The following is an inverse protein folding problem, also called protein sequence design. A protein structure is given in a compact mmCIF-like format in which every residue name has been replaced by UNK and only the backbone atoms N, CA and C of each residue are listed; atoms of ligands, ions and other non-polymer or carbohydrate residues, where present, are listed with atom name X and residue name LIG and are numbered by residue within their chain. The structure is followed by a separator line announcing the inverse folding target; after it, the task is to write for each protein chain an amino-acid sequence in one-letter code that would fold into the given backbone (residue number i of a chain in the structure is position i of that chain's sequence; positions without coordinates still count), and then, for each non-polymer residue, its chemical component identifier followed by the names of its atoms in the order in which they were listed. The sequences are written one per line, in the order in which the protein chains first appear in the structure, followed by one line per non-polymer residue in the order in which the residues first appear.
data_IF_720008991898
#
_entry.id   IF_720008991898
#
_cell.length_a   1.000
_cell.length_b   1.000
_cell.length_c   1.000
_cell.angle_alpha   90.00
_cell.angle_beta   90.00
_cell.angle_gamma   90.00
#
_symmetry.space_group_name_H-M   'P 1'
#
loop_
_entity.id
_entity.type
_entity.pdbx_description
1 polymer ?
#
# COMPACT_ATOMS: atom_id res chain seq x y z
N UNK A 1 -21.52 2.39 14.44
CA UNK A 1 -20.18 3.10 14.65
C UNK A 1 -20.00 3.88 13.84
N UNK A 2 -19.28 5.28 14.24
CA UNK A 2 -18.63 6.39 13.03
C UNK A 2 -17.70 6.80 13.18
N UNK A 3 -16.27 6.42 12.03
CA UNK A 3 -15.15 7.47 12.29
C UNK A 3 -14.97 8.09 11.01
N UNK A 4 -13.98 8.94 11.69
CA UNK A 4 -12.99 9.77 10.21
C UNK A 4 -11.75 9.39 10.23
N UNK A 5 -11.13 8.97 8.75
CA UNK A 5 -9.90 8.43 8.76
C UNK A 5 -9.32 9.28 7.91
N UNK A 6 -8.39 9.49 7.96
CA UNK A 6 -7.24 10.05 6.85
C UNK A 6 -5.71 9.08 6.65
N UNK A 7 -5.97 8.40 4.66
CA UNK A 7 -4.84 8.22 4.40
C UNK A 7 -4.12 8.74 3.42
N UNK A 8 -2.82 9.16 4.00
CA UNK A 8 -2.41 9.97 2.77
C UNK A 8 -2.99 11.91 3.14
N UNK A 9 -3.82 12.11 1.88
CA UNK A 9 -4.89 12.91 1.92
C UNK A 9 -6.00 12.84 1.58
N UNK A 10 -6.66 11.47 1.94
CA UNK A 10 -7.71 11.12 1.70
C UNK A 10 -8.40 11.00 3.18
N UNK A 11 -9.36 11.84 3.25
CA UNK A 11 -10.14 11.92 4.36
C UNK A 11 -11.63 11.47 4.17
N UNK A 12 -11.86 10.23 4.69
CA UNK A 12 -13.31 9.50 4.37
C UNK A 12 -13.96 9.16 5.72
N UNK A 13 -15.00 9.63 5.63
CA UNK A 13 -15.46 8.65 7.08
C UNK A 13 -16.60 7.38 6.57
N UNK A 14 -15.95 6.10 7.50
CA UNK A 14 -16.27 4.61 7.82
C UNK A 14 -17.42 4.59 8.62
N UNK A 15 -19.14 4.54 8.31
CA UNK A 15 -20.14 4.06 8.78
C UNK A 15 -20.16 2.50 8.98
N UNK A 16 -20.25 1.53 9.88
CA UNK A 16 -20.02 0.52 10.30
C UNK A 16 -20.95 -0.06 11.63
N UNK A 17 -21.55 -1.29 11.61
CA UNK A 17 -21.89 -2.05 12.55
C UNK A 17 -20.91 -2.47 13.92
N UNK A 18 -21.71 -1.95 15.29
CA UNK A 18 -20.53 -2.45 16.51
C UNK A 18 -20.09 -3.52 16.44
N UNK A 19 -20.75 -4.95 15.70
CA UNK A 19 -20.34 -6.16 15.97
C UNK A 19 -19.18 -6.20 14.85
N UNK A 20 -18.74 -5.47 14.43
CA UNK A 20 -17.56 -5.43 13.07
C UNK A 20 -16.47 -4.52 13.93
N UNK A 21 -15.26 -4.85 14.40
CA UNK A 21 -14.06 -4.48 14.45
C UNK A 21 -13.01 -4.34 13.45
N UNK A 22 -12.93 -3.06 13.23
CA UNK A 22 -11.32 -2.66 12.81
C UNK A 22 -10.11 -3.04 13.45
N UNK A 23 -9.03 -3.47 12.22
CA UNK A 23 -7.71 -3.90 12.68
C UNK A 23 -7.42 -2.70 13.15
N UNK A 24 -6.48 -3.15 14.78
CA UNK A 24 -5.63 -1.76 15.00
C UNK A 24 -4.79 -0.82 14.76
N UNK A 25 -4.51 -1.33 13.15
CA UNK A 25 -3.36 -0.62 12.30
C UNK A 25 -4.23 0.13 11.62
N UNK A 26 -5.17 -0.14 11.74
CA UNK A 26 -6.27 0.87 10.46
C UNK A 26 -6.82 2.21 11.29
N UNK A 27 -7.13 1.71 12.77
CA UNK A 27 -7.24 3.14 13.40
C UNK A 27 -6.35 3.93 14.01
N UNK A 28 -5.10 3.49 13.94
CA UNK A 28 -3.81 4.85 13.71
C UNK A 28 -4.36 5.66 13.08
N UNK A 29 -5.06 5.26 11.57
CA UNK A 29 -5.45 6.62 10.74
C UNK A 29 -5.98 7.44 10.81
N UNK A 30 -6.95 7.19 12.34
CA UNK A 30 -8.62 7.78 12.85
C UNK A 30 -8.15 9.54 13.31
N UNK A 31 -9.09 10.44 12.82
CA UNK A 31 -8.47 11.66 12.67
C UNK A 31 -10.14 12.07 13.49
N UNK A 32 -9.89 13.13 14.23
CA UNK A 32 -11.33 13.68 14.99
C UNK A 32 -10.82 15.18 14.43
N UNK A 33 -12.10 15.35 13.48
CA UNK A 33 -12.76 16.63 13.63
C UNK A 33 -11.79 17.27 11.97
N UNK A 34 -11.99 16.08 11.36
CA UNK A 34 -11.56 16.14 10.13
C UNK A 34 -12.95 16.29 8.60
N UNK A 35 -12.83 17.19 8.05
CA UNK A 35 -13.96 16.84 7.27
C UNK A 35 -14.02 15.98 6.09
N UNK A 36 -14.83 15.12 5.72
CA UNK A 36 -14.54 13.37 4.97
C UNK A 36 -14.84 14.13 3.70
N UNK A 37 -14.43 13.79 3.06
CA UNK A 37 -14.47 13.99 1.28
C UNK A 37 -15.37 12.90 0.38
N UNK A 38 -15.54 11.44 1.11
CA UNK A 38 -15.85 10.51 0.70
C UNK A 38 -16.81 9.78 1.95
N UNK A 39 -17.92 8.76 1.88
CA UNK A 39 -18.24 8.27 2.63
C UNK A 39 -17.90 6.50 2.21
N UNK A 40 -17.77 6.15 2.70
CA UNK A 40 -18.38 4.35 2.77
C UNK A 40 -18.84 3.83 4.37
N UNK A 41 -20.10 3.59 3.93
CA UNK A 41 -21.15 2.78 4.56
C UNK A 41 -20.95 1.48 4.59
N UNK A 42 -20.33 0.66 5.33
CA UNK A 42 -20.26 -1.01 6.12
C UNK A 42 -21.42 -1.08 6.08
N UNK A 43 -22.16 -2.43 5.50
CA UNK A 43 -23.58 -2.94 5.92
C UNK A 43 -23.13 -4.57 6.05
N UNK A 44 -23.72 -6.03 7.13
CA UNK A 44 -23.71 -6.77 6.85
C UNK A 44 -24.92 -7.15 6.13
N UNK A 45 -24.74 -8.38 5.39
CA UNK A 45 -25.71 -9.13 4.54
C UNK A 45 -25.58 -10.75 4.25
N UNK A 46 -26.60 -11.22 4.05
CA UNK A 46 -26.48 -12.59 3.96
C UNK A 46 -26.67 -13.44 2.92
N UNK A 47 -26.71 -12.10 1.99
CA UNK A 47 -26.32 -12.50 0.50
C UNK A 47 -26.34 -11.10 -0.47
N UNK A 48 -25.38 -11.52 -1.28
CA UNK A 48 -24.65 -10.43 -2.47
C UNK A 48 -25.72 -9.67 -3.36
N UNK A 49 -25.93 -9.01 -3.50
CA UNK A 49 -26.54 -8.42 -5.14
C UNK A 49 -26.21 -8.89 -6.26
N UNK A 50 -27.18 -8.90 -7.44
CA UNK A 50 -26.60 -9.33 -8.98
C UNK A 50 -25.31 -8.37 -9.49
N UNK A 51 -24.43 -8.78 -10.27
CA UNK A 51 -23.56 -7.97 -10.87
C UNK A 51 -24.18 -6.72 -11.34
N UNK A 52 -24.17 -5.52 -11.53
CA UNK A 52 -24.56 -4.22 -12.08
C UNK A 52 -22.89 -3.57 -13.40
N UNK A 53 -23.38 -3.82 -14.42
CA UNK A 53 -22.50 -3.24 -15.78
C UNK A 53 -21.82 -4.58 -16.29
N UNK A 54 -20.79 -4.04 -16.92
CA UNK A 54 -20.05 -5.10 -17.68
C UNK A 54 -18.31 -5.85 -16.94
N UNK A 55 -18.70 -7.45 -16.85
CA UNK A 55 -17.49 -7.38 -16.31
C UNK A 55 -16.03 -7.09 -16.90
N UNK A 56 -15.24 -6.46 -16.28
CA UNK A 56 -13.59 -5.79 -16.76
C UNK A 56 -12.96 -6.01 -16.10
N UNK A 57 -12.42 -6.72 -14.53
CA UNK A 57 -11.29 -7.90 -14.22
C UNK A 57 -12.35 -9.14 -13.33
N UNK A 58 -11.24 -10.15 -13.90
CA UNK A 58 -11.68 -11.74 -12.81
C UNK A 58 -10.53 -12.33 -12.44
N UNK A 59 -10.31 -12.40 -11.33
CA UNK A 59 -9.29 -13.26 -10.71
C UNK A 59 -10.07 -14.26 -9.72
N UNK A 60 -9.36 -15.73 -9.20
CA UNK A 60 -10.49 -16.11 -8.07
C UNK A 60 -10.67 -15.53 -7.06
N UNK A 61 -10.04 -14.22 -6.48
CA UNK A 61 -10.34 -13.73 -5.41
C UNK A 61 -10.71 -12.42 -5.54
N UNK A 62 -11.31 -11.32 -7.00
CA UNK A 62 -11.54 -10.30 -7.22
C UNK A 62 -12.41 -10.59 -8.53
N UNK A 63 -13.64 -10.10 -8.61
CA UNK A 63 -14.47 -9.48 -10.08
C UNK A 63 -14.52 -8.26 -9.81
N UNK A 64 -14.22 -7.62 -10.74
CA UNK A 64 -14.67 -6.14 -10.99
C UNK A 64 -15.68 -6.00 -11.98
N UNK A 65 -16.28 -5.19 -11.82
CA UNK A 65 -17.86 -4.66 -12.94
C UNK A 65 -17.79 -3.36 -13.04
N UNK A 66 -18.00 -2.28 -13.82
CA UNK A 66 -18.31 -0.98 -14.20
C UNK A 66 -19.27 -0.93 -15.23
N UNK A 67 -20.14 0.00 -14.68
CA UNK A 67 -21.60 0.61 -14.71
C UNK A 67 -21.13 2.10 -15.45
N UNK A 68 -21.11 2.77 -16.00
CA UNK A 68 -21.35 4.77 -16.22
C UNK A 68 -19.95 5.42 -15.23
N UNK A 69 -18.66 4.62 -15.32
CA UNK A 69 -17.71 4.74 -14.39
C UNK A 69 -17.70 4.52 -13.31
N UNK A 70 -18.42 4.00 -12.85
CA UNK A 70 -18.40 3.48 -11.10
C UNK A 70 -18.35 1.88 -11.22
N UNK A 71 -17.23 1.93 -9.92
CA UNK A 71 -17.05 0.09 -9.87
C UNK A 71 -18.32 -0.54 -9.14
N UNK A 72 -18.32 -2.05 -9.18
CA UNK A 72 -18.68 -3.07 -8.47
C UNK A 72 -18.00 -3.92 -8.20
N UNK A 73 -17.18 -4.46 -7.26
CA UNK A 73 -16.38 -5.36 -6.49
C UNK A 73 -16.43 -6.49 -5.89
N UNK A 74 -16.28 -7.57 -6.20
CA UNK A 74 -17.01 -9.08 -5.38
C UNK A 74 -15.30 -9.42 -4.96
N UNK A 75 -14.67 -9.39 -3.78
CA UNK A 75 -14.10 -9.84 -2.86
C UNK A 75 -13.85 -10.77 -2.25
N UNK A 76 -12.84 -11.94 -2.65
CA UNK A 76 -12.76 -12.95 -1.87
C UNK A 76 -11.15 -13.04 -1.48
N UNK A 77 -10.65 -14.28 -0.98
CA UNK A 77 -9.56 -14.58 -0.28
C UNK A 77 -9.13 -15.56 -1.55
N UNK A 78 -7.65 -15.33 -1.56
CA UNK A 78 -7.09 -16.41 -2.66
C UNK A 78 -6.59 -17.73 -2.18
N UNK A 79 -7.25 -19.04 -2.80
CA UNK A 79 -7.30 -20.35 -2.38
C UNK A 79 -8.82 -20.71 -1.41
N UNK A 80 -9.70 -19.86 -1.24
CA UNK A 80 -11.03 -19.87 -0.83
C UNK A 80 -12.08 -19.43 -1.38
N UNK A 81 -12.85 -20.51 -1.91
CA UNK A 81 -14.34 -20.46 -2.72
C UNK A 81 -14.72 -19.23 -2.17
N UNK A 82 -15.96 -18.48 -2.96
CA UNK A 82 -16.59 -17.79 -2.79
C UNK A 82 -15.97 -16.26 -2.50
N UNK A 83 -16.27 -15.09 -2.50
CA UNK A 83 -16.36 -13.68 -1.50
C UNK A 83 -17.05 -13.81 -0.83
N UNK A 84 -16.19 -12.94 0.80
CA UNK A 84 -16.70 -12.44 1.74
C UNK A 84 -17.22 -10.55 1.84
N UNK A 85 -16.93 -9.78 0.83
CA UNK A 85 -17.08 -9.07 0.76
C UNK A 85 -17.50 -8.43 -1.10
N UNK A 86 -18.62 -7.41 -0.77
CA UNK A 86 -18.80 -6.83 -2.05
C UNK A 86 -18.60 -4.64 -1.97
N UNK A 87 -18.22 -4.27 -2.51
CA UNK A 87 -18.07 -3.23 -2.51
C UNK A 87 -18.43 -2.68 -3.47
N UNK A 88 -19.23 -1.27 -3.42
CA UNK A 88 -20.32 -0.55 -4.61
C UNK A 88 -20.66 0.64 -5.08
N UNK A 89 -19.90 1.20 -5.59
CA UNK A 89 -20.26 3.19 -5.61
C UNK A 89 -21.31 3.31 -6.28
N UNK A 90 -21.65 4.24 -5.17
CA UNK A 90 -23.22 4.83 -4.88
C UNK A 90 -23.07 6.10 -6.37
N UNK A 91 -21.71 6.95 -5.93
CA UNK A 91 -21.34 7.97 -6.44
C UNK A 91 -20.33 8.65 -6.43
N UNK A 92 -19.69 9.63 -7.01
CA UNK A 92 -18.41 10.04 -7.16
C UNK A 92 -17.52 10.21 -5.34
N UNK A 93 -18.54 10.50 -4.26
CA UNK A 93 -18.27 10.47 -3.21
C UNK A 93 -18.69 9.42 -1.87
N UNK A 94 -19.42 8.55 -2.49
CA UNK A 94 -19.55 7.20 -1.95
C UNK A 94 -20.12 5.92 -1.95
N UNK A 95 -19.71 4.90 -0.94
CA UNK A 95 -19.50 3.48 -1.46
C UNK A 95 -20.25 3.00 -0.31
N UNK A 96 -21.14 1.75 -1.04
CA UNK A 96 -21.68 0.71 0.08
C UNK A 96 -20.72 -0.55 0.46
N UNK A 97 -20.37 -1.21 1.34
CA UNK A 97 -19.69 -2.12 1.70
C UNK A 97 -20.55 -3.01 2.24
N UNK A 98 -21.60 -4.02 1.38
CA UNK A 98 -21.79 -5.24 1.63
C UNK A 98 -20.44 -6.65 2.23
N UNK A 99 -20.59 -6.78 3.87
CA UNK A 99 -19.58 -8.11 4.39
C UNK A 99 -20.22 -8.74 4.53
N UNK A 100 -20.37 -10.31 4.35
CA UNK A 100 -20.85 -11.85 4.66
C UNK A 100 -20.60 -11.27 5.91
N UNK A 101 -22.33 -11.56 6.69
CA UNK A 101 -21.89 -11.77 7.80
C UNK A 101 -20.91 -12.79 8.70
N UNK A 102 -21.00 -13.96 7.99
CA UNK A 102 -19.93 -14.79 8.54
C UNK A 102 -18.43 -14.40 8.72
N UNK A 103 -18.06 -13.53 7.54
CA UNK A 103 -17.06 -13.20 7.54
C UNK A 103 -16.50 -11.57 8.76
N UNK A 104 -17.55 -11.43 9.29
CA UNK A 104 -17.60 -10.25 10.45
C UNK A 104 -16.55 -10.66 11.69
N UNK A 105 -15.94 -11.49 11.48
CA UNK A 105 -15.17 -11.72 13.46
C UNK A 105 -14.20 -12.02 12.59
N UNK A 106 -13.84 -11.96 11.16
CA UNK A 106 -12.19 -12.12 10.61
C UNK A 106 -11.93 -10.20 10.51
N UNK A 107 -12.44 -9.15 10.51
CA UNK A 107 -11.98 -8.11 9.85
C UNK A 107 -10.60 -7.45 10.49
N UNK A 108 -10.70 -8.12 11.91
CA UNK A 108 -9.10 -8.00 12.53
C UNK A 108 -8.15 -7.95 11.64
N UNK A 109 -8.05 -8.79 10.78
CA UNK A 109 -7.29 -9.38 9.89
C UNK A 109 -6.70 -7.64 8.65
N UNK A 110 -6.07 -6.77 8.88
CA UNK A 110 -5.93 -5.94 8.03
C UNK A 110 -5.77 -5.66 6.68
N UNK A 111 -5.07 -6.83 5.42
CA UNK A 111 -5.39 -7.26 4.35
C UNK A 111 -6.56 -7.23 3.56
N UNK A 112 -7.72 -7.81 4.90
CA UNK A 112 -9.34 -8.43 4.61
C UNK A 112 -9.63 -6.98 4.97
N UNK A 113 -9.64 -6.57 5.78
CA UNK A 113 -10.36 -5.27 5.85
C UNK A 113 -9.88 -4.66 5.11
N UNK A 114 -9.00 -3.65 4.66
CA UNK A 114 -8.18 -2.98 3.60
C UNK A 114 -9.13 -2.99 2.22
N UNK A 115 -8.79 -3.97 1.73
CA UNK A 115 -9.34 -4.94 0.57
C UNK A 115 -10.67 -4.01 0.04
N UNK A 116 -11.94 -4.19 1.28
CA UNK A 116 -13.22 -4.01 0.96
C UNK A 116 -13.42 -2.25 0.27
N UNK A 117 -12.33 -1.55 0.50
CA UNK A 117 -12.15 -0.05 0.38
C UNK A 117 -11.69 0.59 -1.22
N UNK A 118 -11.36 -0.10 -1.82
CA UNK A 118 -10.79 -0.02 -3.07
C UNK A 118 -9.52 1.39 -3.24
N UNK A 119 -9.07 1.06 -2.31
CA UNK A 119 -8.35 2.31 -1.76
C UNK A 119 -7.11 2.72 -2.79
N UNK A 120 -6.33 1.64 -3.81
CA UNK A 120 -5.70 2.05 -4.36
C UNK A 120 -6.00 2.98 -6.03
N UNK A 121 -7.33 2.39 -6.13
CA UNK A 121 -8.22 3.70 -6.71
C UNK A 121 -8.22 5.21 -5.79
N UNK A 122 -8.40 5.39 -5.02
CA UNK A 122 -8.83 6.44 -4.47
C UNK A 122 -7.02 7.14 -4.32
N UNK A 123 -5.74 6.00 -4.41
CA UNK A 123 -4.81 6.78 -4.22
C UNK A 123 -4.46 7.43 -5.08
N UNK A 124 -5.07 6.07 -6.80
CA UNK A 124 -4.21 7.20 -8.23
C UNK A 124 -5.07 8.05 -8.31
N UNK A 125 -5.99 8.55 -7.90
CA UNK A 125 -6.67 9.59 -8.14
C UNK A 125 -6.12 10.27 -7.30
N UNK A 126 -5.40 10.44 -6.08
CA UNK A 126 -4.75 11.42 -5.72
C UNK A 126 -2.89 11.60 -5.71
N UNK A 127 -2.41 11.52 -6.78
CA UNK A 127 -0.97 11.18 -7.65
C UNK A 127 -0.30 10.45 -6.33
N UNK A 128 -0.77 9.36 -6.11
CA UNK A 128 -0.50 8.63 -4.94
C UNK A 128 -0.10 7.04 -5.38
N UNK A 129 1.23 6.33 -4.92
CA UNK A 129 1.29 4.70 -5.18
C UNK A 129 1.28 4.14 -4.13
N UNK A 130 0.85 2.95 -4.00
CA UNK A 130 1.28 1.59 -2.99
C UNK A 130 2.50 0.88 -3.19
N UNK A 131 3.49 1.26 -2.79
CA UNK A 131 4.77 1.03 -2.96
C UNK A 131 4.62 -0.85 -1.96
N UNK A 132 5.01 -1.83 -2.63
CA UNK A 132 5.33 -3.21 -1.92
C UNK A 132 6.75 -2.97 -1.19
N UNK A 133 7.00 -2.61 0.12
CA UNK A 133 8.26 -2.64 0.51
C UNK A 133 7.91 -2.41 2.25
N UNK A 134 9.69 -2.63 2.53
CA UNK A 134 9.63 -2.48 4.34
C UNK A 134 10.19 -0.99 4.78
N UNK A 135 9.72 -0.12 4.76
CA UNK A 135 9.78 1.67 5.32
C UNK A 135 10.26 1.65 6.50
N UNK A 136 11.54 1.96 6.74
CA UNK A 136 12.61 2.46 7.77
C UNK A 136 12.58 3.96 7.59
N UNK A 137 12.74 4.64 8.72
CA UNK A 137 13.04 6.09 9.34
C UNK A 137 14.98 5.90 9.84
N UNK A 138 15.13 6.88 9.25
CA UNK A 138 16.98 7.30 9.10
C UNK A 138 16.85 8.56 9.44
N UNK A 139 17.49 9.22 10.31
CA UNK A 139 17.84 10.58 10.60
C UNK A 139 16.85 11.91 10.00
N UNK A 140 15.05 11.53 9.72
CA UNK A 140 14.27 12.06 9.12
C UNK A 140 13.79 11.72 8.36
N UNK A 141 14.30 10.72 7.46
CA UNK A 141 13.98 10.50 5.74
C UNK A 141 14.01 8.77 6.19
N UNK A 142 12.63 8.41 5.07
CA UNK A 142 12.74 7.39 4.34
C UNK A 142 13.59 6.57 3.82
N UNK A 143 13.97 5.29 4.18
CA UNK A 143 14.65 4.33 3.17
C UNK A 143 13.54 3.07 3.17
N UNK A 144 13.12 2.75 1.24
CA UNK A 144 12.37 1.73 1.34
C UNK A 144 12.82 0.66 0.77
N UNK A 145 12.88 -0.73 1.24
CA UNK A 145 13.52 -1.78 0.52
C UNK A 145 12.30 -2.42 0.13
N UNK A 146 12.11 -2.89 -1.10
CA UNK A 146 11.35 -3.30 -2.39
C UNK A 146 11.94 -4.81 -2.71
N UNK A 147 10.94 -5.49 -3.17
CA UNK A 147 11.58 -6.48 -3.59
C UNK A 147 10.31 -7.87 -3.88
N UNK A 148 9.92 -8.87 -4.56
CA UNK A 148 8.65 -9.85 -4.42
C UNK A 148 8.75 -10.23 -3.21
N UNK A 149 7.85 -10.62 -2.60
CA UNK A 149 7.67 -11.51 -1.52
C UNK A 149 8.57 -12.79 -1.09
N UNK A 150 8.77 -12.68 0.01
CA UNK A 150 10.37 -13.94 0.14
C UNK A 150 11.57 -13.28 0.38
N UNK A 151 11.84 -12.06 -0.66
CA UNK A 151 13.14 -11.57 -0.88
C UNK A 151 13.88 -11.27 0.27
N UNK A 152 13.13 -10.79 1.24
CA UNK A 152 14.44 -10.21 2.36
C UNK A 152 14.06 -9.33 3.13
N UNK A 153 13.18 -8.12 2.71
CA UNK A 153 12.66 -6.53 2.83
C UNK A 153 12.83 -6.69 4.12
N UNK A 154 11.90 -7.13 5.20
CA UNK A 154 11.58 -7.29 6.78
C UNK A 154 13.29 -7.56 7.74
N UNK A 155 13.83 -8.13 6.75
CA UNK A 155 15.14 -8.71 7.35
C UNK A 155 15.88 -7.86 7.29
N UNK A 156 15.97 -7.12 5.66
CA UNK A 156 17.04 -5.75 5.77
C UNK A 156 16.95 -4.74 6.61
N UNK A 157 15.40 -4.49 7.03
CA UNK A 157 14.43 -3.42 7.84
C UNK A 157 15.07 -3.67 8.83
N UNK A 158 14.97 -4.73 9.15
CA UNK A 158 15.50 -5.38 10.70
C UNK A 158 16.92 -5.34 11.30
N UNK A 159 17.30 -5.55 9.99
CA UNK A 159 19.35 -5.31 10.49
C UNK A 159 19.53 -3.88 10.47
N UNK A 160 18.87 -2.96 9.52
CA UNK A 160 18.95 -1.78 10.01
C UNK A 160 18.78 -1.44 11.48
N UNK A 161 17.68 -2.04 11.95
CA UNK A 161 16.99 -1.30 13.69
C UNK A 161 18.54 -2.10 14.45
N UNK A 162 19.05 -3.42 14.43
CA UNK A 162 19.78 -4.14 15.03
C UNK A 162 21.34 -3.31 15.01
N UNK A 163 21.62 -3.28 14.19
CA UNK A 163 23.20 -2.63 14.01
C UNK A 163 23.43 -0.97 13.49
N UNK A 164 22.09 -0.01 13.45
CA UNK A 164 22.04 1.31 13.12
C UNK A 164 21.15 2.09 14.22
N UNK A 165 20.21 1.33 14.66
CA UNK A 165 19.65 1.87 15.55
C UNK A 165 18.32 2.59 15.00
N UNK A 166 17.82 2.60 13.77
CA UNK A 166 16.62 2.93 12.84
C UNK A 166 15.94 2.27 13.19
N UNK A 167 14.61 3.04 13.04
CA UNK A 167 13.45 2.19 13.48
C UNK A 167 12.27 1.91 12.09
N UNK A 168 11.88 0.70 12.13
CA UNK A 168 10.99 0.26 10.77
C UNK A 168 9.15 0.95 11.01
N UNK A 169 9.03 1.36 9.99
CA UNK A 169 7.60 2.45 9.90
C UNK A 169 6.37 1.32 9.47
N UNK A 170 6.65 0.80 8.75
CA UNK A 170 6.00 -0.10 8.06
C UNK A 170 6.68 -1.49 7.44
N UNK A 171 5.87 -2.85 7.84
CA UNK A 171 7.20 -3.97 7.31
C UNK A 171 6.47 -4.75 5.87
N UNK A 172 5.25 -4.01 5.35
CA UNK A 172 4.88 -4.64 3.77
C UNK A 172 4.60 -3.50 2.72
N UNK A 173 3.99 -2.48 3.40
CA UNK A 173 3.59 -1.24 2.36
C UNK A 173 4.32 0.35 2.79
N UNK A 174 4.10 1.07 2.08
CA UNK A 174 4.49 2.70 2.17
C UNK A 174 3.79 3.12 0.72
N UNK A 175 2.62 4.25 1.39
CA UNK A 175 1.66 5.27 0.36
C UNK A 175 3.33 6.46 -0.63
N UNK A 176 3.44 6.29 -1.58
CA UNK A 176 4.73 7.25 -1.86
C UNK A 176 3.77 8.51 -2.47
N UNK A 177 4.07 10.24 -2.35
CA UNK A 177 3.21 10.76 -2.86
C UNK A 177 4.50 12.21 -2.90
N UNK A 178 4.31 12.74 -3.64
CA UNK A 178 4.75 14.19 -4.27
C UNK A 178 3.85 15.30 -3.92
N UNK A 179 4.53 15.91 -2.78
CA UNK A 179 3.61 17.30 -2.79
C UNK A 179 5.21 18.27 -2.73
N UNK A 180 4.80 19.62 -3.32
CA UNK A 180 5.59 20.57 -3.62
C UNK A 180 7.32 20.46 -4.21
N UNK A 181 7.23 18.96 -5.09
CA UNK A 181 7.78 18.73 -5.80
C UNK A 181 9.24 17.77 -4.84
N UNK A 182 8.60 17.34 -3.54
CA UNK A 182 9.27 16.67 -2.86
C UNK A 182 8.91 15.05 -3.11
N UNK A 183 8.99 13.86 -2.66
CA UNK A 183 8.45 13.01 -2.92
C UNK A 183 8.88 12.01 -1.49
N UNK A 184 7.50 11.70 -0.97
CA UNK A 184 7.40 10.96 0.89
C UNK A 184 6.43 9.88 0.94
N UNK A 185 7.39 9.25 1.75
CA UNK A 185 7.01 8.11 2.06
C UNK A 185 5.92 8.03 3.49
N UNK A 186 4.78 7.68 3.11
CA UNK A 186 3.76 7.85 4.27
C UNK A 186 3.32 6.35 4.59
N UNK A 187 2.93 6.19 6.08
CA UNK A 187 2.30 5.30 6.47
C UNK A 187 1.41 4.67 5.69
N UNK A 188 0.91 3.45 5.80
CA UNK A 188 -0.13 2.65 5.46
C UNK A 188 -1.02 1.40 6.16
N UNK A 189 -1.82 1.44 6.39
CA UNK A 189 -2.26 0.67 7.14
C UNK A 189 -2.99 -0.61 6.98
N UNK A 190 -2.04 -1.70 6.23
CA UNK A 190 -1.58 -2.81 6.12
C UNK A 190 0.19 -3.35 6.47
N UNK A 191 0.18 -3.86 7.45
CA UNK A 191 1.95 -4.49 7.93
C UNK A 191 2.33 -5.96 7.46
N UNK A 192 1.14 -6.36 6.98
CA UNK A 192 1.53 -8.21 6.74
C UNK A 192 2.20 -8.48 7.71
N UNK A 193 3.19 -9.76 7.84
CA UNK A 193 3.94 -10.40 8.77
C UNK A 193 4.58 -9.88 10.13
N UNK A 194 5.27 -8.42 9.34
CA UNK A 194 5.26 -7.75 10.57
C UNK A 194 5.31 -7.78 11.46
N UNK A 195 3.85 -6.84 11.47
CA UNK A 195 2.72 -6.52 12.33
C UNK A 195 3.36 -4.84 13.49
N UNK A 196 4.34 -4.26 12.12
CA UNK A 196 4.91 -2.92 12.68
C UNK A 196 4.02 -2.04 11.43
N UNK A 197 3.36 -1.18 11.90
CA UNK A 197 2.61 -0.08 11.38
C UNK A 197 2.50 1.29 12.26
N UNK A 198 2.93 1.78 11.47
CA UNK A 198 2.81 3.51 12.43
C UNK A 198 2.53 4.51 11.14
N UNK A 199 1.36 5.00 11.54
CA UNK A 199 0.84 6.57 10.78
C UNK A 199 2.50 7.64 11.09
N UNK A 200 3.38 7.36 9.81
CA UNK A 200 4.17 8.69 9.60
C UNK A 200 4.60 8.99 8.36
N UNK A 201 4.67 9.87 7.99
CA UNK A 201 5.18 10.85 6.89
C UNK A 201 6.69 11.40 6.62
N UNK A 202 7.54 10.80 6.10
CA UNK A 202 8.85 11.54 6.02
C UNK A 202 9.37 11.46 4.56
N UNK A 203 10.05 12.62 3.92
CA UNK A 203 11.06 12.40 3.20
C UNK A 203 11.74 11.11 2.21
N UNK A 204 12.16 10.74 0.98
CA UNK A 204 12.10 9.76 0.64
C UNK A 204 13.37 10.25 0.67
N UNK A 205 15.09 9.38 0.93
CA UNK A 205 16.06 9.11 0.73
C UNK A 205 16.30 8.52 -0.21
N UNK A 206 15.77 7.31 -0.42
CA UNK A 206 16.16 6.05 -0.97
C UNK A 206 15.07 5.05 -1.30
N UNK A 207 15.23 4.74 -2.36
CA UNK A 207 14.42 3.28 -2.69
C UNK A 207 15.41 2.34 -3.47
N UNK A 208 15.28 1.20 -2.48
CA UNK A 208 16.15 -0.37 -2.60
C UNK A 208 15.87 -1.38 -2.78
N UNK A 209 16.21 -1.60 -3.92
CA UNK A 209 15.49 -3.05 -4.66
C UNK A 209 16.37 -4.27 -4.04
N UNK A 210 15.75 -5.21 -3.69
CA UNK A 210 16.78 -6.43 -2.96
C UNK A 210 16.88 -7.19 -4.14
N UNK A 211 18.02 -8.07 -3.96
CA UNK A 211 18.14 -9.07 -4.54
C UNK A 211 18.85 -10.30 -3.47
N UNK A 212 19.09 -11.46 -2.86
CA UNK A 212 19.88 -12.49 -2.48
C UNK A 212 20.77 -12.75 -3.15
N UNK A 213 21.68 -12.59 -2.42
CA UNK A 213 22.99 -13.25 -3.46
C UNK A 213 24.67 -13.69 -2.15
N UNK A 214 25.02 -14.15 -2.46
CA UNK A 214 26.56 -14.57 -1.60
C UNK A 214 27.29 -13.75 -1.06
N UNK A 215 27.51 -12.27 -1.38
CA UNK A 215 28.05 -11.29 -1.61
C UNK A 215 27.26 -10.23 -1.59
N UNK A 216 27.68 -9.27 -1.13
CA UNK A 216 27.02 -8.04 -1.20
C UNK A 216 27.59 -7.06 -1.70
N UNK A 217 26.65 -6.48 -2.50
CA UNK A 217 26.84 -5.24 -3.86
C UNK A 217 25.89 -4.12 -3.95
N UNK A 218 26.29 -3.23 -4.28
CA UNK A 218 25.39 -2.25 -4.63
C UNK A 218 25.51 -1.64 -5.75
N UNK A 219 24.37 -0.83 -6.64
CA UNK A 219 24.56 -0.14 -7.75
C UNK A 219 23.59 0.84 -7.40
N UNK A 220 23.39 2.26 -8.18
CA UNK A 220 22.68 3.07 -8.66
C UNK A 220 21.94 2.39 -10.19
N UNK A 221 20.94 2.21 -9.91
CA UNK A 221 20.37 1.88 -10.98
C UNK A 221 19.77 3.02 -11.79
N UNK A 222 19.94 2.76 -13.53
CA UNK A 222 19.35 4.26 -14.94
C UNK A 222 18.16 3.66 -14.36
N UNK A 223 17.65 4.98 -14.47
CA UNK A 223 15.83 5.63 -15.01
C UNK A 223 15.10 4.29 -15.24
N UNK A 224 15.87 3.67 -16.42
CA UNK A 224 14.83 2.68 -17.20
C UNK A 224 14.82 1.82 -15.93
N UNK A 225 15.96 1.19 -15.73
CA UNK A 225 15.75 -0.24 -14.82
C UNK A 225 15.05 0.29 -12.94
N UNK A 226 15.16 1.45 -12.72
CA UNK A 226 14.89 1.59 -11.38
C UNK A 226 13.01 1.52 -11.44
N UNK A 227 12.72 2.31 -13.15
CA UNK A 227 11.15 2.40 -13.46
C UNK A 227 10.69 0.88 -13.47
N UNK A 228 11.39 0.33 -14.44
CA UNK A 228 11.06 -1.17 -14.52
C UNK A 228 10.52 -2.19 -12.95
N UNK A 229 11.71 -1.80 -12.27
CA UNK A 229 11.68 -2.55 -10.74
C UNK A 229 10.47 -2.16 -9.87
N UNK A 230 10.37 -0.51 -9.81
CA UNK A 230 9.63 -0.49 -8.98
C UNK A 230 7.78 -0.53 -9.39
N UNK A 231 7.65 -0.68 -10.77
CA UNK A 231 6.41 -0.84 -11.40
C UNK A 231 5.94 -2.24 -11.05
N UNK A 232 6.98 -3.43 -11.05
CA UNK A 232 6.59 -4.39 -10.89
C UNK A 232 6.02 -4.56 -9.20
N UNK A 233 6.60 -3.78 -8.28
CA UNK A 233 6.14 -3.33 -7.35
C UNK A 233 4.97 -2.42 -6.35
N UNK A 234 4.24 -1.86 -7.70
CA UNK A 234 3.44 -0.90 -7.38
C UNK A 234 1.93 -1.51 -7.17
N UNK A 235 1.01 -1.24 -6.42
CA UNK A 235 -0.15 -2.23 -6.63
C UNK A 235 -1.36 -0.98 -7.66
N UNK A 236 -1.60 -1.53 -8.97
CA UNK A 236 -2.14 -0.98 -9.67
C UNK A 236 -3.46 -1.97 -10.07
N UNK A 237 -4.65 -0.84 -10.56
CA UNK A 237 -5.79 -1.51 -10.92
C UNK A 237 -5.65 -1.61 -12.91
N UNK A 238 -5.06 -2.97 -12.97
CA UNK A 238 -4.79 -3.37 -14.41
C UNK A 238 -5.85 -3.42 -15.52
N UNK A 239 -6.74 -3.02 -14.98
CA UNK A 239 -7.96 -3.11 -15.61
C UNK A 239 -8.50 -1.86 -16.36
N UNK A 240 -7.86 -0.21 -15.41
CA UNK A 240 -8.14 0.79 -15.76
C UNK A 240 -6.45 1.43 -16.18
N UNK A 241 -7.32 1.50 -17.79
CA UNK A 241 -5.97 1.77 -18.79
C UNK A 241 -5.57 3.10 -18.11
N UNK A 242 -6.25 4.42 -17.61
CA UNK A 242 -6.28 5.64 -17.28
C UNK A 242 -5.46 5.82 -15.54
N UNK A 243 -5.59 4.75 -14.68
CA UNK A 243 -4.94 4.49 -13.83
C UNK A 243 -3.25 3.85 -14.38
N UNK A 244 -3.20 2.84 -15.00
CA UNK A 244 -2.15 2.61 -15.87
C UNK A 244 -0.99 3.48 -16.06
N UNK A 245 -1.67 4.38 -16.86
CA UNK A 245 -1.04 5.50 -17.34
C UNK A 245 -0.84 6.11 -16.49
N UNK A 246 -1.10 6.79 -15.54
CA UNK A 246 -0.97 8.02 -14.45
C UNK A 246 0.49 6.91 -13.39
N UNK A 247 -0.09 5.76 -13.51
CA UNK A 247 0.89 5.14 -12.53
C UNK A 247 2.54 4.81 -13.44
N UNK A 248 2.16 5.03 -14.61
CA UNK A 248 3.54 5.31 -15.17
C UNK A 248 4.05 6.45 -15.30
N UNK A 249 3.41 7.76 -15.46
CA UNK A 249 3.68 9.21 -15.32
C UNK A 249 4.34 9.40 -13.93
N UNK A 250 3.62 8.73 -13.02
CA UNK A 250 4.07 9.12 -11.31
C UNK A 250 5.40 8.62 -11.27
N UNK A 251 5.97 6.99 -11.72
CA UNK A 251 6.59 6.59 -11.45
C UNK A 251 7.95 6.90 -12.28
N UNK A 252 7.84 7.31 -13.63
CA UNK A 252 8.75 8.13 -14.08
C UNK A 252 9.02 9.45 -13.45
N UNK A 253 8.31 10.14 -12.96
CA UNK A 253 8.73 11.31 -11.84
C UNK A 253 9.72 11.05 -10.63
N UNK A 254 8.97 9.71 -10.39
CA UNK A 254 9.63 9.23 -8.72
C UNK A 254 11.24 8.90 -8.94
N UNK A 255 11.51 8.17 -10.04
CA UNK A 255 12.55 7.79 -10.46
C UNK A 255 13.73 8.70 -10.71
N UNK A 256 13.01 10.05 -11.96
CA UNK A 256 14.26 11.38 -11.71
C UNK A 256 14.43 12.18 -10.63
N UNK A 257 14.00 11.52 -9.66
CA UNK A 257 14.19 12.52 -8.38
C UNK A 257 13.93 12.24 -7.56
N UNK A 258 13.97 10.50 -6.88
CA UNK A 258 14.18 9.73 -5.60
C UNK A 258 15.49 8.86 -6.82
N UNK A 259 16.56 8.65 -5.55
CA UNK A 259 17.80 7.36 -5.71
C UNK A 259 17.43 6.54 -5.65
N UNK A 260 16.99 5.25 -6.79
CA UNK A 260 17.12 4.11 -7.03
C UNK A 260 18.66 3.09 -6.93
N UNK A 261 18.47 1.98 -5.88
CA UNK A 261 19.47 1.45 -5.91
C UNK A 261 18.80 -0.03 -6.04
N UNK A 262 20.48 -0.97 -6.20
CA UNK A 262 19.93 -2.53 -6.60
C UNK A 262 21.12 -2.73 -5.06
N UNK A 263 20.36 -3.65 -3.84
CA UNK A 263 21.43 -4.22 -3.36
C UNK A 263 21.28 -5.74 -2.79
N UNK A 264 22.26 -6.60 -4.06
CA UNK A 264 22.09 -8.14 -3.98
C UNK A 264 22.76 -8.05 -2.84
N UNK A 265 22.42 -8.53 -1.87
CA UNK A 265 22.65 -8.73 -0.07
C UNK A 265 22.71 -10.51 0.31
N UNK A 266 23.51 -10.28 1.51
CA UNK A 266 23.49 -11.60 2.32
C UNK A 266 22.47 -11.08 3.61
N UNK A 267 22.32 -12.14 4.46
CA UNK A 267 21.60 -11.88 5.80
C UNK A 267 22.80 -11.32 6.91
N UNK A 268 23.84 -10.10 6.72
CA UNK A 268 24.12 -9.86 7.69
C UNK A 268 24.34 -8.20 7.92
N UNK A 269 25.63 -7.69 8.90
CA UNK A 269 25.59 -6.51 9.13
C UNK A 269 26.72 -6.01 7.72
N UNK A 270 27.33 -6.59 6.97
CA UNK A 270 28.25 -5.94 5.81
C UNK A 270 26.85 -5.24 4.81
N UNK A 271 26.01 -6.20 4.81
CA UNK A 271 25.34 -5.99 3.71
C UNK A 271 24.40 -4.47 4.27
N UNK A 272 24.56 -3.85 5.45
CA UNK A 272 24.06 -2.69 6.23
C UNK A 272 24.80 -1.51 5.63
N UNK A 273 26.08 -2.07 5.83
CA UNK A 273 27.28 -0.93 5.84
C UNK A 273 27.38 -0.75 4.53
N UNK A 274 27.51 -1.68 3.34
CA UNK A 274 27.67 -1.40 1.94
C UNK A 274 26.19 -0.71 1.44
N UNK A 275 25.01 -0.77 1.79
CA UNK A 275 24.44 0.48 1.80
C UNK A 275 24.60 1.89 2.60
N UNK A 276 25.06 1.94 3.53
CA UNK A 276 25.52 3.07 4.10
C UNK A 276 26.43 3.90 3.65
N UNK A 277 27.37 3.15 3.25
CA UNK A 277 28.78 3.77 2.26
C UNK A 277 28.07 4.04 1.46
N UNK A 278 27.08 3.57 0.48
CA UNK A 278 26.49 4.74 -0.88
C UNK A 278 25.50 5.56 -0.47
N UNK A 279 25.03 5.63 0.36
CA UNK A 279 24.60 7.02 1.11
C UNK A 279 24.86 7.78 1.30
N UNK A 280 26.16 7.55 2.67
CA UNK A 280 26.89 8.95 2.60
C UNK A 280 27.72 9.09 1.38
N UNK A 281 28.10 8.78 0.66
CA UNK A 281 28.35 9.18 -1.13
C UNK A 281 27.99 9.93 -1.88
N UNK A 282 26.63 10.09 -1.26
CA UNK A 282 25.09 10.72 -2.32
C UNK A 282 24.87 11.93 -1.58
N UNK A 283 25.29 12.05 -0.34
CA UNK A 283 25.18 13.17 0.82
C UNK A 283 25.74 14.50 0.12
#
# INVERSE_FOLDING_TARGET
MNGTFVIGDFCFRLMYPDSVAPPENFMLFARDGAEPSYTYTLELTDSFPQPRGRLIAQRPDLAVFEQDGLEMRYIGVTGTPGFYACYREEDARSATILLAGAAAGAMWVDPMFLAMFAMERHMMDRDALVLHCAYMQREGKAILFSAPSGTGKTTQAKLWEKHRGTRVVNGDKALLRSADGVWTANGWPVCGSSQVCHDESMPIRAIVMLSQGKENAIERLAPFAAFSQIYSQITINFWNRDAQQRAMDLIEQLVTQVPVYHLRCTISEEAVACLEAELRRTE
#
